data_IF_105639960258
#
_entry.id   IF_105639960258
#
_cell.length_a   1.000
_cell.length_b   1.000
_cell.length_c   1.000
_cell.angle_alpha   90.00
_cell.angle_beta   90.00
_cell.angle_gamma   90.00
#
_symmetry.space_group_name_H-M   'P 1'
#
loop_
_entity.id
_entity.type
_entity.pdbx_description
1 polymer ?
#
# COMPACT_ATOMS: atom_id res chain seq x y z
N UNK A 1 -27.61 3.14 0.27
CA UNK A 1 -27.42 3.46 -0.56
C UNK A 1 -25.71 3.78 -1.26
N UNK A 2 -25.04 3.42 -1.94
CA UNK A 2 -23.95 3.52 -2.35
C UNK A 2 -23.93 4.03 -3.94
N UNK A 3 -22.91 5.60 -3.41
CA UNK A 3 -23.44 6.41 -5.27
C UNK A 3 -22.09 5.96 -6.37
N UNK A 4 -21.17 4.96 -5.84
CA UNK A 4 -20.22 4.43 -6.53
C UNK A 4 -19.81 3.23 -6.06
N UNK A 5 -19.04 2.08 -6.61
CA UNK A 5 -18.42 1.10 -6.34
C UNK A 5 -16.94 0.97 -7.22
N UNK A 6 -15.97 0.54 -5.80
CA UNK A 6 -14.25 0.52 -6.44
C UNK A 6 -13.93 -0.57 -5.58
N UNK A 7 -12.64 -0.92 -5.97
CA UNK A 7 -11.97 -2.35 -5.14
C UNK A 7 -11.30 -1.44 -3.94
N UNK A 8 -10.57 -0.38 -4.02
CA UNK A 8 -10.19 0.49 -2.96
C UNK A 8 -10.13 1.54 -3.27
N UNK A 9 -10.28 2.19 -1.78
CA UNK A 9 -10.74 3.91 -1.84
C UNK A 9 -9.51 4.29 -0.55
N UNK A 10 -8.54 4.93 -1.39
CA UNK A 10 -7.28 5.75 -0.72
C UNK A 10 -7.51 7.17 0.15
N UNK A 11 -7.71 7.29 1.66
CA UNK A 11 -7.80 8.69 1.76
C UNK A 11 -7.11 9.09 2.35
N UNK A 12 -6.19 10.35 2.21
CA UNK A 12 -5.47 11.08 2.85
C UNK A 12 -4.47 11.81 1.80
N UNK A 13 -3.91 12.67 2.37
CA UNK A 13 -2.20 13.20 1.12
C UNK A 13 -1.04 12.91 1.10
N UNK A 14 -1.08 12.00 2.56
CA UNK A 14 0.56 11.27 2.85
C UNK A 14 0.63 10.49 1.20
N UNK A 15 2.01 10.56 1.36
CA UNK A 15 3.07 9.20 0.78
C UNK A 15 2.27 8.10 0.76
N UNK A 16 1.66 8.02 1.52
CA UNK A 16 0.92 6.52 2.20
C UNK A 16 -0.58 5.94 1.20
N UNK A 17 -0.75 7.07 1.18
CA UNK A 17 -1.92 7.03 0.29
C UNK A 17 -1.73 6.86 -1.07
N UNK A 18 -0.68 7.66 -1.31
CA UNK A 18 -0.18 7.26 -3.13
C UNK A 18 0.37 5.94 -3.36
N UNK A 19 1.32 6.00 -2.42
CA UNK A 19 1.86 4.42 -2.62
C UNK A 19 0.84 3.19 -2.69
N UNK A 20 -0.37 3.37 -1.45
CA UNK A 20 -1.02 2.52 -1.73
C UNK A 20 -1.91 2.23 -3.12
N UNK A 21 -2.41 3.28 -3.26
CA UNK A 21 -3.30 3.52 -4.79
C UNK A 21 -2.39 3.10 -6.05
N UNK A 22 -1.14 3.41 -6.03
CA UNK A 22 -0.36 2.74 -6.88
C UNK A 22 -0.11 1.31 -6.68
N UNK A 23 0.07 0.70 -5.75
CA UNK A 23 0.17 -0.74 -5.10
C UNK A 23 -0.77 -1.23 -5.71
N UNK A 24 -1.95 -0.79 -5.20
CA UNK A 24 -3.75 -1.51 -5.87
C UNK A 24 -3.59 -1.18 -7.41
N UNK A 25 -3.85 -0.61 -7.85
CA UNK A 25 -3.63 -0.51 -9.46
C UNK A 25 -2.51 -1.36 -10.13
N UNK A 26 -1.55 -1.21 -9.75
CA UNK A 26 -0.35 -2.22 -10.00
C UNK A 26 -0.98 -3.75 -10.04
N UNK A 27 -1.82 -3.77 -9.24
CA UNK A 27 -2.77 -5.25 -8.68
C UNK A 27 -3.92 -5.48 -9.90
N UNK A 28 -3.74 -4.93 -10.72
CA UNK A 28 -5.31 -4.56 -11.63
C UNK A 28 -6.84 -3.94 -10.72
N UNK A 29 -6.86 -3.35 -9.71
CA UNK A 29 -7.83 -3.04 -8.67
C UNK A 29 -8.09 -2.00 -9.25
N UNK A 30 -9.86 -1.34 -8.85
CA UNK A 30 -9.84 -0.28 -9.35
C UNK A 30 -10.38 0.42 -8.17
N UNK A 31 -9.20 2.00 -8.03
CA UNK A 31 -8.80 2.55 -6.95
C UNK A 31 -9.11 4.06 -7.14
N UNK A 32 -10.12 5.01 -6.45
CA UNK A 32 -10.39 6.42 -6.10
C UNK A 32 -9.07 6.90 -5.18
N UNK A 33 -8.36 8.03 -4.93
CA UNK A 33 -7.73 8.47 -4.45
C UNK A 33 -9.12 10.09 -3.89
N UNK A 34 -8.97 9.96 -2.32
CA UNK A 34 -9.15 11.12 -1.78
C UNK A 34 -8.75 12.13 -1.14
N UNK A 35 -8.58 13.38 -1.82
CA UNK A 35 -7.40 14.03 -1.30
C UNK A 35 -8.19 15.04 -0.56
N UNK A 36 -7.57 15.35 0.91
CA UNK A 36 -8.35 16.68 1.39
C UNK A 36 -7.74 18.31 1.13
N UNK A 37 -8.44 18.80 0.94
CA UNK A 37 -8.10 20.73 0.39
C UNK A 37 -6.70 21.20 0.69
N UNK A 38 -6.54 21.20 2.23
CA UNK A 38 -5.24 21.23 2.86
C UNK A 38 -4.74 20.58 4.02
N UNK A 39 -3.59 19.92 3.60
CA UNK A 39 -3.36 19.55 4.92
C UNK A 39 -3.94 19.50 6.59
N UNK A 40 -4.14 19.06 7.86
CA UNK A 40 -4.07 19.40 8.85
C UNK A 40 -3.07 19.61 9.04
N UNK A 41 -2.68 21.14 9.60
CA UNK A 41 -2.13 21.44 10.36
C UNK A 41 -1.65 20.80 11.80
N UNK A 42 -1.11 19.79 12.57
CA UNK A 42 -1.11 19.76 13.40
C UNK A 42 -0.75 21.24 14.68
N UNK A 43 -1.75 21.30 15.36
CA UNK A 43 -1.22 22.86 16.34
C UNK A 43 -0.86 21.68 17.62
N UNK A 44 0.78 22.05 17.81
CA UNK A 44 1.37 21.66 18.81
C UNK A 44 0.76 21.88 20.48
N UNK A 45 0.47 20.32 21.24
CA UNK A 45 -0.19 20.51 22.55
C UNK A 45 -1.29 20.19 22.56
N UNK A 46 -2.45 19.71 21.50
CA UNK A 46 -3.25 19.19 21.76
C UNK A 46 -2.98 17.54 21.48
N UNK A 47 -4.11 16.51 22.03
CA UNK A 47 -3.85 15.42 22.18
C UNK A 47 -3.39 15.07 21.04
N UNK A 48 -2.64 13.91 20.26
CA UNK A 48 -2.22 13.62 19.25
C UNK A 48 -3.54 13.31 18.25
N UNK A 49 -3.53 13.84 17.14
CA UNK A 49 -4.56 14.07 15.68
C UNK A 49 -4.35 12.62 15.00
N UNK A 50 -4.33 11.21 15.45
CA UNK A 50 -4.13 10.69 14.16
C UNK A 50 -5.20 10.64 13.91
N UNK A 51 -5.63 9.67 12.55
CA UNK A 51 -6.26 9.25 11.84
C UNK A 51 -8.03 9.20 11.92
N UNK A 52 -8.23 9.53 12.95
CA UNK A 52 -10.00 10.38 13.89
C UNK A 52 -10.17 11.39 13.56
N UNK A 53 -9.44 12.45 13.40
CA UNK A 53 -9.27 13.71 13.88
C UNK A 53 -9.89 14.55 12.88
N UNK A 54 -11.05 15.17 13.70
CA UNK A 54 -12.42 15.78 13.19
C UNK A 54 -13.59 14.80 12.59
N UNK A 55 -13.12 13.51 12.92
CA UNK A 55 -13.80 12.88 11.96
C UNK A 55 -15.61 12.24 13.70
N UNK A 56 -16.85 13.00 13.39
CA UNK A 56 -17.77 12.84 14.26
C UNK A 56 -18.42 11.87 14.45
N UNK A 57 -18.23 11.04 13.76
CA UNK A 57 -19.01 9.29 13.85
C UNK A 57 -18.49 8.73 14.84
N UNK A 58 -19.23 8.37 15.88
CA UNK A 58 -18.23 7.56 16.98
C UNK A 58 -18.06 6.12 16.54
N UNK A 59 -18.95 5.44 15.92
CA UNK A 59 -18.16 4.11 15.38
C UNK A 59 -17.13 3.57 14.57
N UNK A 60 -17.07 4.53 13.75
CA UNK A 60 -15.36 5.21 13.36
C UNK A 60 -14.23 5.79 13.83
N UNK A 61 -14.90 6.53 15.19
CA UNK A 61 -13.80 7.23 16.21
C UNK A 61 -13.57 5.43 17.03
N UNK A 62 -14.69 5.24 17.65
CA UNK A 62 -14.17 3.57 18.09
C UNK A 62 -13.15 3.01 17.51
N UNK A 63 -13.47 2.52 16.29
CA UNK A 63 -12.77 1.32 15.23
C UNK A 63 -11.03 2.18 15.51
N UNK A 64 -11.01 3.31 15.05
CA UNK A 64 -9.59 3.93 15.56
C UNK A 64 -9.10 3.63 16.82
N UNK A 65 -9.84 4.20 17.93
CA UNK A 65 -9.53 4.30 19.27
C UNK A 65 -9.06 2.73 19.59
N UNK A 66 -10.30 1.54 18.84
CA UNK A 66 -9.63 0.24 18.78
C UNK A 66 -8.21 -0.26 18.33
N UNK A 67 -8.02 0.58 17.38
CA UNK A 67 -6.90 -0.29 16.38
C UNK A 67 -5.63 0.80 17.49
N UNK A 68 -5.35 1.48 17.83
CA UNK A 68 -4.29 2.48 18.99
C UNK A 68 -4.41 2.33 20.43
N UNK A 69 -5.23 1.02 21.30
CA UNK A 69 -5.84 1.01 22.60
C UNK A 69 -4.22 0.51 22.73
N UNK A 70 -3.30 -0.24 22.26
CA UNK A 70 -2.19 -0.71 22.78
C UNK A 70 -0.87 -0.15 22.93
N UNK A 71 -1.63 1.04 21.84
CA UNK A 71 -0.28 2.16 22.09
C UNK A 71 0.00 3.18 22.88
N UNK A 72 0.91 3.28 23.25
CA UNK A 72 1.47 4.09 24.76
C UNK A 72 1.27 5.64 23.51
N UNK A 73 0.52 6.96 24.96
CA UNK A 73 0.67 8.21 23.70
C UNK A 73 2.18 8.03 23.18
N UNK A 74 2.03 9.27 22.28
CA UNK A 74 3.33 9.41 21.40
C UNK A 74 3.06 10.76 22.38
N UNK A 75 4.62 11.18 23.14
CA UNK A 75 5.63 12.07 23.19
C UNK A 75 5.03 12.81 22.09
N UNK A 76 5.08 14.38 22.38
CA UNK A 76 5.12 15.35 20.96
C UNK A 76 6.04 15.40 20.44
N UNK A 77 6.99 15.09 20.45
CA UNK A 77 8.41 14.98 20.21
C UNK A 77 8.78 13.46 19.05
N UNK A 78 8.02 13.18 18.85
CA UNK A 78 8.60 11.49 18.32
C UNK A 78 7.53 11.35 16.88
N UNK A 79 7.69 12.69 16.11
CA UNK A 79 7.07 12.33 14.86
C UNK A 79 8.44 11.97 14.35
N UNK A 80 8.26 10.68 13.45
CA UNK A 80 8.74 10.31 12.59
C UNK A 80 9.05 10.86 10.96
N UNK A 81 9.05 12.36 10.73
CA UNK A 81 9.25 12.86 9.42
C UNK A 81 10.45 12.27 8.51
N UNK A 82 11.40 11.33 9.00
CA UNK A 82 12.61 10.96 8.20
C UNK A 82 11.79 9.48 7.34
N UNK A 83 12.51 9.93 5.95
CA UNK A 83 12.46 9.02 4.86
C UNK A 83 13.24 7.92 5.39
N UNK A 84 13.14 7.03 5.40
CA UNK A 84 14.05 5.99 5.99
C UNK A 84 14.31 4.75 4.58
N UNK A 85 15.47 4.79 4.66
CA UNK A 85 16.72 3.66 3.82
C UNK A 85 16.57 2.36 4.22
N UNK A 86 16.94 0.87 3.99
CA UNK A 86 16.81 -0.02 4.70
C UNK A 86 17.65 -0.94 3.37
N UNK A 87 18.54 -1.44 3.78
CA UNK A 87 18.85 -2.82 3.32
C UNK A 87 18.16 -4.19 3.30
N UNK A 88 18.01 -4.34 2.26
CA UNK A 88 17.36 -5.34 1.97
C UNK A 88 17.50 -6.41 1.54
N UNK A 89 17.48 -7.82 1.38
CA UNK A 89 17.51 -9.02 0.80
C UNK A 89 16.43 -9.85 0.62
N UNK A 90 16.17 -10.42 -1.11
CA UNK A 90 15.47 -11.84 -1.08
C UNK A 90 15.42 -12.82 -0.09
N UNK A 91 13.73 -12.92 0.42
CA UNK A 91 14.27 -14.14 1.19
C UNK A 91 12.75 -15.44 0.56
N UNK A 92 13.40 -16.04 0.40
CA UNK A 92 12.60 -17.53 0.16
C UNK A 92 12.04 -18.08 1.38
N UNK A 93 11.06 -18.00 2.29
CA UNK A 93 10.31 -18.77 3.14
C UNK A 93 10.85 -20.08 3.19
N UNK A 94 11.88 -20.83 4.13
CA UNK A 94 11.86 -22.17 4.21
C UNK A 94 10.42 -23.02 4.01
N UNK A 95 9.96 -23.13 3.87
CA UNK A 95 8.36 -24.11 3.94
C UNK A 95 8.93 -25.16 4.86
N UNK A 96 8.91 -25.49 6.41
CA UNK A 96 9.25 -26.22 7.32
C UNK A 96 8.02 -26.48 7.97
N UNK A 97 7.58 -27.84 8.01
CA UNK A 97 6.44 -28.27 9.22
C UNK A 97 7.00 -28.25 10.24
N UNK A 98 6.04 -27.79 10.93
CA UNK A 98 5.80 -27.20 12.04
C UNK A 98 7.03 -26.18 13.15
N UNK A 99 7.48 -24.94 12.39
CA UNK A 99 7.84 -23.73 12.45
C UNK A 99 6.79 -22.69 13.03
N UNK A 100 6.79 -22.66 14.27
CA UNK A 100 5.61 -21.67 14.68
C UNK A 100 6.17 -20.11 13.87
N UNK A 101 5.44 -19.67 13.91
CA UNK A 101 5.52 -17.87 13.67
C UNK A 101 6.02 -17.35 14.56
N UNK A 102 7.05 -16.56 14.42
CA UNK A 102 7.77 -15.87 15.57
C UNK A 102 6.68 -15.24 16.50
N UNK A 103 6.58 -14.61 17.48
CA UNK A 103 5.20 -13.86 17.98
C UNK A 103 6.03 -12.45 17.92
N UNK A 104 5.32 -11.37 17.02
CA UNK A 104 6.35 -10.03 17.10
C UNK A 104 5.13 -8.91 18.16
N UNK A 105 4.37 -9.26 18.96
CA UNK A 105 3.05 -8.25 19.66
C UNK A 105 4.30 -7.18 19.98
N UNK A 106 5.20 -6.66 20.61
CA UNK A 106 5.78 -5.58 20.52
C UNK A 106 6.35 -4.87 19.65
N UNK A 107 6.73 -5.63 18.51
CA UNK A 107 7.03 -5.21 17.24
C UNK A 107 6.07 -4.58 16.34
N UNK A 108 4.80 -5.21 16.20
CA UNK A 108 4.27 -5.10 15.57
C UNK A 108 3.36 -3.06 16.11
N UNK A 109 3.49 -3.63 17.68
CA UNK A 109 3.22 -1.90 18.27
C UNK A 109 3.95 -1.09 17.68
N UNK A 110 5.16 -1.36 17.88
CA UNK A 110 6.03 -0.05 17.54
C UNK A 110 6.25 -0.20 16.08
N UNK A 111 5.83 -1.00 15.33
CA UNK A 111 5.94 -0.38 13.97
C UNK A 111 4.61 0.26 13.12
N UNK A 112 3.20 0.09 13.82
CA UNK A 112 2.09 0.58 13.89
C UNK A 112 2.38 2.01 14.70
N UNK A 113 3.15 2.19 15.37
CA UNK A 113 3.56 3.54 15.55
C UNK A 113 3.88 4.42 15.46
N UNK A 114 5.01 3.75 14.61
CA UNK A 114 5.87 4.32 13.86
C UNK A 114 5.13 4.76 12.23
N UNK A 115 4.26 4.09 11.72
CA UNK A 115 3.31 4.43 10.71
C UNK A 115 2.39 5.28 10.79
N UNK A 116 2.00 5.79 12.03
CA UNK A 116 0.64 6.44 12.39
C UNK A 116 1.21 8.22 12.96
N UNK A 117 2.88 8.33 12.88
CA UNK A 117 3.48 9.28 13.35
C UNK A 117 4.33 9.70 11.84
N UNK A 118 4.44 8.73 11.02
CA UNK A 118 5.06 9.40 10.02
C UNK A 118 3.93 9.59 8.54
N UNK A 119 4.38 11.07 7.89
CA UNK A 119 3.92 10.82 6.06
C UNK A 119 3.95 10.27 5.19
N UNK A 120 4.53 8.78 5.42
CA UNK A 120 4.81 7.73 4.69
C UNK A 120 3.80 6.69 5.41
N UNK A 121 3.48 6.79 6.09
CA UNK A 121 2.50 5.70 6.80
C UNK A 121 1.01 5.28 6.23
N UNK A 122 0.56 4.23 6.29
CA UNK A 122 -0.49 4.27 5.79
C UNK A 122 -1.50 2.99 6.44
N UNK A 123 -2.51 2.83 7.14
CA UNK A 123 -3.52 1.92 7.67
C UNK A 123 -4.17 1.54 6.42
N UNK A 124 -4.54 0.05 6.45
CA UNK A 124 -5.38 -0.76 5.91
C UNK A 124 -6.48 -1.12 6.59
N UNK A 125 -7.76 -1.15 6.39
CA UNK A 125 -8.98 -1.31 7.11
C UNK A 125 -9.14 -3.02 6.91
N UNK A 126 -8.69 -3.14 6.02
CA UNK A 126 -8.73 -4.81 5.73
C UNK A 126 -7.28 -5.54 4.99
N UNK A 127 -6.70 -6.72 5.90
CA UNK A 127 -5.93 -7.85 5.52
C UNK A 127 -6.06 -8.29 4.54
N UNK A 128 -5.67 -8.20 2.98
CA UNK A 128 -5.45 -8.43 2.01
C UNK A 128 -4.20 -8.96 1.36
N UNK A 129 -4.05 -10.09 0.82
CA UNK A 129 -3.13 -10.03 -0.15
C UNK A 129 -3.01 -8.98 -1.12
N UNK A 130 -1.84 -7.97 -0.59
CA UNK A 130 -1.44 -6.86 -1.39
C UNK A 130 -0.39 -7.24 -3.10
N UNK A 131 -0.29 -8.72 -2.76
CA UNK A 131 0.86 -9.02 -3.75
C UNK A 131 2.58 -8.82 -3.11
N UNK A 132 2.45 -8.85 -1.60
CA UNK A 132 3.72 -8.43 -1.43
C UNK A 132 4.86 -9.65 -2.02
N UNK A 133 5.63 -9.43 -1.46
CA UNK A 133 7.47 -10.59 -1.77
C UNK A 133 7.94 -10.37 -0.54
N UNK A 134 7.97 -11.22 0.15
CA UNK A 134 8.85 -11.23 1.26
C UNK A 134 10.27 -11.33 1.51
N UNK A 135 10.56 -10.37 2.04
CA UNK A 135 12.20 -10.30 2.06
C UNK A 135 12.96 -9.84 3.23
N UNK A 136 14.12 -9.78 3.65
CA UNK A 136 14.90 -9.81 4.84
C UNK A 136 15.48 -8.42 5.06
N UNK A 137 14.78 -7.62 5.82
CA UNK A 137 16.14 -6.65 6.41
C UNK A 137 17.33 -6.87 6.86
N UNK A 138 18.58 -6.04 6.68
CA UNK A 138 20.15 -5.86 7.30
C UNK A 138 19.95 -6.41 8.65
N UNK A 139 18.73 -6.02 9.58
CA UNK A 139 18.70 -6.52 10.86
C UNK A 139 17.95 -8.07 11.06
N UNK A 140 17.93 -8.51 10.02
CA UNK A 140 17.20 -10.36 9.82
C UNK A 140 15.60 -9.70 10.26
N UNK A 141 14.77 -9.02 9.77
CA UNK A 141 13.62 -8.95 10.26
C UNK A 141 13.19 -9.02 8.78
N UNK A 142 11.92 -10.39 9.09
CA UNK A 142 11.24 -10.65 7.78
C UNK A 142 10.06 -9.83 7.35
N UNK A 143 10.02 -8.98 6.59
CA UNK A 143 9.09 -7.94 6.30
C UNK A 143 8.69 -8.31 4.91
N UNK A 144 7.66 -7.72 4.60
CA UNK A 144 6.71 -7.65 3.30
C UNK A 144 6.81 -6.67 2.52
N UNK A 145 7.11 -6.55 1.35
CA UNK A 145 7.71 -5.17 0.25
C UNK A 145 6.51 -5.41 -1.13
N UNK A 146 5.52 -4.54 -1.26
CA UNK A 146 5.62 -4.26 -2.37
C UNK A 146 6.12 -3.10 -3.37
N UNK A 147 7.36 -3.55 -4.12
CA UNK A 147 8.08 -2.49 -5.15
C UNK A 147 7.22 -1.54 -5.80
N UNK A 148 7.15 -0.25 -5.77
CA UNK A 148 6.52 0.62 -6.39
C UNK A 148 7.57 1.29 -7.81
N UNK A 149 9.05 1.29 -7.59
CA UNK A 149 9.81 2.01 -8.57
C UNK A 149 11.01 2.22 -8.57
N UNK A 150 11.45 3.30 -8.86
CA UNK A 150 13.44 2.99 -8.61
C UNK A 150 13.42 5.03 -8.32
N UNK A 151 14.57 5.16 -7.51
CA UNK A 151 15.28 6.60 -7.41
C UNK A 151 16.45 6.35 -7.64
N UNK A 152 17.15 7.07 -8.66
CA UNK A 152 18.26 7.30 -9.61
C UNK A 152 19.28 8.22 -8.78
N UNK A 153 20.43 8.29 -8.70
CA UNK A 153 20.77 9.02 -8.28
C UNK A 153 21.09 10.32 -9.07
N UNK A 154 20.88 10.55 -10.06
CA UNK A 154 20.81 11.49 -11.36
C UNK A 154 19.94 12.87 -10.15
N UNK A 155 19.08 12.23 -9.90
CA UNK A 155 18.13 13.59 -8.63
C UNK A 155 18.82 14.38 -7.52
N UNK A 156 19.63 15.18 -8.61
CA UNK A 156 20.50 16.11 -7.40
C UNK A 156 19.37 16.89 -7.02
N UNK A 157 17.88 17.03 -6.96
CA UNK A 157 17.09 17.33 -5.88
C UNK A 157 16.61 16.18 -4.52
N UNK A 158 15.73 17.31 -3.32
CA UNK A 158 15.55 16.34 -2.89
C UNK A 158 15.02 15.07 -2.76
N UNK A 159 15.35 14.11 -1.96
CA UNK A 159 15.49 13.04 -1.68
C UNK A 159 13.68 12.78 -1.98
N UNK A 160 12.92 13.40 -1.00
CA UNK A 160 11.38 13.12 -0.57
C UNK A 160 10.74 13.82 -1.75
N UNK A 161 11.49 15.09 -2.36
CA UNK A 161 10.27 16.38 -3.78
C UNK A 161 10.60 14.76 -5.00
N UNK A 162 11.00 14.08 -5.14
CA UNK A 162 11.68 13.42 -6.32
C UNK A 162 11.13 11.59 -5.68
N UNK A 163 10.62 11.14 -4.49
CA UNK A 163 9.25 10.42 -4.17
C UNK A 163 8.28 10.61 -4.29
N UNK A 164 8.39 12.00 -4.00
CA UNK A 164 6.56 12.67 -4.31
C UNK A 164 6.29 12.59 -5.82
N UNK A 165 7.35 13.43 -6.85
CA UNK A 165 6.85 12.85 -8.08
C UNK A 165 6.98 11.88 -9.01
N UNK A 166 7.59 10.88 -8.29
CA UNK A 166 7.31 9.61 -8.47
C UNK A 166 6.43 8.23 -8.50
N UNK A 167 5.55 9.34 -7.23
CA UNK A 167 4.39 8.43 -6.97
C UNK A 167 3.39 9.07 -8.06
N UNK A 168 3.49 10.24 -8.12
CA UNK A 168 2.54 11.12 -8.33
C UNK A 168 2.41 10.74 -9.71
N UNK A 169 3.19 10.79 -10.73
CA UNK A 169 3.79 10.03 -11.63
C UNK A 169 2.97 9.06 -12.49
N UNK A 170 3.10 7.86 -11.13
CA UNK A 170 2.21 6.51 -11.54
C UNK A 170 1.03 6.81 -11.03
N UNK A 171 1.12 7.31 -10.28
CA UNK A 171 -0.81 7.97 -10.21
C UNK A 171 -1.39 8.24 -11.63
N UNK A 172 -0.80 8.89 -12.24
CA UNK A 172 -1.29 9.76 -13.52
C UNK A 172 -1.44 8.59 -14.73
N UNK A 173 0.10 7.93 -14.97
CA UNK A 173 0.10 7.01 -15.65
C UNK A 173 -0.77 5.42 -15.14
N UNK A 174 -1.38 5.24 -14.21
CA UNK A 174 -2.60 4.58 -13.92
C UNK A 174 -4.05 5.05 -14.46
N UNK A 175 -4.01 6.75 -14.48
CA UNK A 175 -5.46 7.22 -14.80
C UNK A 175 -6.35 7.02 -13.47
N UNK A 176 -5.48 7.27 -12.10
CA UNK A 176 -6.12 7.11 -10.82
C UNK A 176 -6.83 8.13 -10.50
N UNK A 177 -8.02 8.10 -10.33
CA UNK A 177 -9.18 9.36 -9.86
C UNK A 177 -8.96 9.96 -8.57
N UNK A 178 -8.97 10.98 -8.71
CA UNK A 178 -8.87 12.22 -7.65
C UNK A 178 -9.91 12.46 -7.43
N UNK A 179 -10.41 12.36 -6.14
CA UNK A 179 -11.64 12.98 -5.68
C UNK A 179 -10.85 14.63 -4.55
N UNK A 180 -10.92 15.60 -5.58
CA UNK A 180 -9.64 16.62 -4.54
C UNK A 180 -10.79 17.42 -4.00
N UNK A 181 -10.59 18.29 -2.69
CA UNK A 181 -11.48 18.62 -1.71
C UNK A 181 -11.99 18.05 -1.16
N UNK A 182 -11.88 16.64 -0.42
CA UNK A 182 -12.48 15.59 -0.32
C UNK A 182 -12.12 15.46 1.18
N UNK A 183 -13.06 14.91 2.46
CA UNK A 183 -12.25 14.74 3.37
C UNK A 183 -13.32 13.07 4.11
N UNK A 184 -12.58 12.18 4.06
CA UNK A 184 -12.90 11.15 5.13
C UNK A 184 -14.22 11.47 6.31
N UNK A 185 -15.22 11.51 6.18
CA UNK A 185 -16.52 11.87 7.07
C UNK A 185 -16.47 10.89 8.00
N UNK A 186 -16.91 9.29 7.65
CA UNK A 186 -17.09 8.07 8.71
C UNK A 186 -16.54 7.25 6.98
N UNK A 187 -16.18 5.71 8.06
CA UNK A 187 -16.57 4.56 7.31
C UNK A 187 -17.56 3.45 7.75
N UNK A 188 -18.11 3.04 6.54
CA UNK A 188 -19.09 2.17 6.76
C UNK A 188 -18.94 1.08 7.02
N UNK A 189 -19.85 0.03 8.14
CA UNK A 189 -19.18 -0.86 8.93
C UNK A 189 -20.93 -2.07 8.46
N UNK A 190 -20.41 -3.20 8.00
CA UNK A 190 -21.30 -4.20 8.32
C UNK A 190 -20.80 -5.77 8.97
N UNK A 191 -21.41 -6.04 9.89
CA UNK A 191 -21.05 -6.86 10.34
C UNK A 191 -19.37 -6.75 10.98
N UNK A 192 -19.13 -5.80 11.64
CA UNK A 192 -18.01 -5.23 12.27
C UNK A 192 -16.93 -5.13 11.08
N UNK A 193 -17.26 -5.87 10.13
CA UNK A 193 -16.53 -5.35 8.60
C UNK A 193 -16.65 -4.01 8.01
N UNK A 194 -15.46 -3.23 7.58
CA UNK A 194 -15.35 -2.13 7.00
C UNK A 194 -15.96 -2.09 5.34
N UNK A 195 -16.80 -2.12 4.92
CA UNK A 195 -17.09 -1.86 3.51
C UNK A 195 -17.06 -0.84 2.54
N UNK A 196 -16.89 0.53 3.28
CA UNK A 196 -16.34 1.63 2.06
C UNK A 196 -16.30 2.57 3.12
N UNK A 197 -16.84 3.95 2.86
CA UNK A 197 -16.27 5.21 3.38
C UNK A 197 -17.27 6.08 3.07
N UNK A 198 -17.49 7.07 3.53
CA UNK A 198 -18.56 8.23 3.12
C UNK A 198 -17.60 9.20 3.04
N UNK A 199 -17.72 10.01 2.11
CA UNK A 199 -16.66 11.39 1.61
C UNK A 199 -17.25 12.34 2.28
N UNK A 200 -16.96 13.59 2.57
CA UNK A 200 -17.36 14.66 2.46
C UNK A 200 -16.10 15.62 1.53
N UNK A 201 -17.37 16.13 0.25
CA UNK A 201 -17.12 16.67 -0.88
C UNK A 201 -17.77 18.36 -1.03
N UNK A 202 -17.57 19.19 -1.54
CA UNK A 202 -18.14 20.32 -2.04
C UNK A 202 -19.64 20.04 -2.49
N UNK A 203 -19.59 18.59 -3.13
CA UNK A 203 -21.03 18.97 -3.66
C UNK A 203 -22.42 17.77 -2.73
N UNK A 204 -21.69 17.95 -1.68
CA UNK A 204 -21.97 16.83 -0.79
C UNK A 204 -21.74 15.40 -0.28
N UNK A 205 -21.98 14.84 0.44
CA UNK A 205 -21.76 13.49 0.94
C UNK A 205 -21.48 12.23 -0.12
N UNK A 206 -20.19 11.52 -0.64
CA UNK A 206 -20.58 11.00 -1.49
C UNK A 206 -20.20 9.53 -1.03
N UNK A 207 -21.04 8.45 -1.29
CA UNK A 207 -20.84 7.13 -0.55
C UNK A 207 -20.14 5.76 -1.54
N UNK A 208 -18.91 5.66 -1.13
CA UNK A 208 -18.08 4.89 -2.07
C UNK A 208 -17.91 3.21 -1.01
N UNK A 209 -18.45 2.47 -1.93
CA UNK A 209 -18.28 0.93 -1.64
C UNK A 209 -16.75 1.18 -1.86
N UNK A 210 -16.14 0.11 -1.02
CA UNK A 210 -14.66 -0.41 -1.22
C UNK A 210 -15.23 -2.12 -1.08
N UNK A 211 -14.83 -2.44 -2.42
CA UNK A 211 -14.24 -4.28 -2.35
C UNK A 211 -13.42 -4.72 -1.32
N UNK A 212 -12.27 -4.22 -1.80
CA UNK A 212 -11.56 -4.59 -0.78
C UNK A 212 -10.56 -3.40 0.55
N UNK A 213 -11.43 -2.98 1.00
CA UNK A 213 -11.36 -2.12 2.21
C UNK A 213 -10.84 -0.48 1.80
N UNK A 214 -10.50 0.51 2.57
CA UNK A 214 -10.19 1.70 2.64
C UNK A 214 -8.82 1.55 3.22
N UNK A 215 -7.91 2.18 2.32
CA UNK A 215 -6.13 2.61 2.82
C UNK A 215 -6.31 4.18 3.19
N UNK A 216 -5.91 4.24 4.55
CA UNK A 216 -5.86 5.65 4.91
C UNK A 216 -4.57 5.98 5.94
N UNK A 217 -3.88 7.11 5.27
CA UNK A 217 -2.63 7.44 5.76
C UNK A 217 -2.99 8.86 6.78
N UNK A 218 -2.24 9.08 7.52
CA UNK A 218 -1.75 10.34 8.59
C UNK A 218 -1.41 11.29 7.49
N UNK A 219 -2.71 12.39 7.70
CA UNK A 219 -2.70 14.10 7.40
C UNK A 219 -1.50 14.38 8.04
N UNK A 220 -0.59 14.17 8.51
CA UNK A 220 0.63 14.79 9.52
C UNK A 220 1.76 14.69 8.20
N UNK A 221 1.07 16.33 7.61
CA UNK A 221 2.20 17.29 7.22
C UNK A 221 2.07 18.42 6.13
N UNK A 222 3.18 19.12 6.44
CA UNK A 222 3.88 20.27 5.63
C UNK A 222 5.19 19.09 4.54
N UNK A 223 4.75 18.60 3.12
CA UNK A 223 5.61 18.18 2.69
C UNK A 223 6.85 18.98 2.05
N UNK A 224 6.65 19.97 2.39
CA UNK A 224 7.27 21.23 2.65
C UNK A 224 8.72 21.44 3.64
N UNK A 225 8.65 20.82 4.60
CA UNK A 225 9.31 20.56 5.96
C UNK A 225 9.93 19.60 6.09
N UNK A 226 10.73 19.01 5.04
CA UNK A 226 11.47 17.71 5.13
C UNK A 226 12.28 18.62 4.48
N UNK A 227 13.32 19.26 4.98
CA UNK A 227 14.64 19.36 4.16
C UNK A 227 15.66 18.60 3.31
N UNK A 228 16.08 19.40 2.58
CA UNK A 228 16.54 18.64 1.58
C UNK A 228 17.93 17.80 1.70
N UNK A 229 17.32 16.73 2.43
CA UNK A 229 18.32 15.87 2.85
C UNK A 229 18.73 14.97 1.67
N UNK A 230 19.64 14.69 1.31
CA UNK A 230 20.25 13.76 0.32
C UNK A 230 20.16 12.47 1.11
N UNK A 231 19.46 11.45 0.71
CA UNK A 231 19.28 10.12 1.40
C UNK A 231 20.14 8.78 0.56
N UNK A 232 20.13 8.93 -0.68
CA UNK A 232 20.78 8.20 -1.49
C UNK A 232 21.94 8.60 -2.19
N UNK A 233 23.09 7.77 -2.17
CA UNK A 233 24.69 8.27 -2.62
C UNK A 233 24.46 8.71 -3.84
N UNK A 234 25.31 9.23 -4.69
CA UNK A 234 25.37 9.67 -5.99
C UNK A 234 25.63 8.59 -6.50
N UNK A 235 25.16 7.72 -7.58
CA UNK A 235 25.49 6.79 -8.85
C UNK A 235 24.75 5.10 -7.85
N UNK A 236 24.21 5.82 -6.61
CA UNK A 236 23.20 4.43 -6.29
C UNK A 236 21.98 4.61 -6.91
N UNK A 237 20.97 3.55 -7.00
CA UNK A 237 19.72 3.40 -7.07
C UNK A 237 19.31 2.74 -6.32
N UNK A 238 17.97 3.12 -5.52
CA UNK A 238 17.52 2.86 -4.21
C UNK A 238 15.68 2.60 -4.76
N UNK A 239 15.74 1.05 -4.71
CA UNK A 239 13.99 0.88 -4.60
C UNK A 239 12.93 1.51 -3.61
N UNK A 240 11.92 2.02 -4.36
CA UNK A 240 10.73 2.81 -3.63
C UNK A 240 9.80 1.71 -3.42
N UNK A 241 10.02 0.93 -1.93
CA UNK A 241 9.25 0.07 -0.99
C UNK A 241 7.89 0.77 -0.07
N UNK A 242 6.76 -0.45 -0.49
CA UNK A 242 5.62 -0.03 0.36
C UNK A 242 5.68 -1.58 1.56
N UNK A 243 6.43 -1.42 2.77
CA UNK A 243 6.85 -1.75 3.31
C UNK A 243 5.28 -2.38 4.37
N UNK A 244 5.70 -3.84 4.81
CA UNK A 244 4.42 -4.50 5.98
C UNK A 244 5.23 -5.18 6.89
N UNK A 245 4.43 -5.88 7.80
CA UNK A 245 4.95 -6.94 8.33
C UNK A 245 3.11 -7.73 7.87
N UNK A 246 3.50 -8.95 7.95
CA UNK A 246 2.50 -10.10 8.14
C UNK A 246 1.78 -9.93 8.72
N UNK A 247 0.01 -10.36 8.83
CA UNK A 247 -0.59 -9.66 9.97
C UNK A 247 -1.02 -8.29 10.42
N UNK A 248 0.03 -7.06 9.60
CA UNK A 248 -0.25 -6.14 10.09
C UNK A 248 -1.31 -5.34 9.21
N UNK A 249 -1.45 -3.95 9.66
CA UNK A 249 -2.92 -3.65 9.33
C UNK A 249 -1.84 -2.30 9.03
N UNK A 250 -0.90 -1.98 9.10
CA UNK A 250 -0.22 -0.83 8.80
C UNK A 250 0.75 -1.07 7.95
N UNK A 251 1.24 -0.25 7.27
CA UNK A 251 2.50 -0.22 6.19
C UNK A 251 3.06 1.23 5.93
N UNK A 252 4.46 1.30 5.35
CA UNK A 252 5.00 2.99 5.56
C UNK A 252 5.82 2.65 4.07
N UNK A 253 6.29 4.04 3.49
CA UNK A 253 6.98 4.13 1.93
C UNK A 253 8.04 4.15 2.88
N UNK A 254 9.15 3.14 2.14
CA UNK A 254 10.79 3.23 2.73
C UNK A 254 11.45 3.06 1.16
N UNK A 255 12.54 3.18 1.49
CA UNK A 255 13.78 3.35 0.38
C UNK A 255 14.75 2.10 1.07
N UNK A 256 14.56 1.02 -0.50
CA UNK A 256 15.37 0.04 -0.16
C UNK A 256 16.68 -0.35 -1.04
N UNK A 257 17.72 -0.35 -0.13
CA UNK A 257 18.96 -0.64 -0.97
C UNK A 257 18.94 -2.22 -0.68
N UNK A 258 18.81 -3.02 -2.05
CA UNK A 258 18.84 -4.24 -2.42
C UNK A 258 20.08 -4.92 -2.77
N UNK A 259 20.52 -5.42 -1.61
CA UNK A 259 21.94 -5.89 -1.68
C UNK A 259 21.68 -7.63 -2.72
N UNK A 260 22.42 -6.91 -3.79
CA UNK A 260 22.57 -8.17 -5.11
C UNK A 260 23.24 -9.20 -4.67
N UNK A 261 23.11 -9.89 -4.20
CA UNK A 261 24.40 -11.19 -3.73
C UNK A 261 23.81 -11.90 -5.32
N UNK A 262 25.20 -11.44 -5.79
CA UNK A 262 25.95 -12.13 -7.01
C UNK A 262 25.12 -12.80 -8.42
N UNK A 263 23.63 -12.37 -7.84
CA UNK A 263 22.84 -13.52 -8.83
C UNK A 263 21.80 -12.52 -9.69
N UNK A 264 21.94 -11.62 -10.56
CA UNK A 264 20.96 -11.05 -11.24
C UNK A 264 19.80 -11.89 -11.59
N UNK A 265 18.65 -11.88 -11.19
CA UNK A 265 17.69 -12.12 -11.49
C UNK A 265 16.89 -10.92 -12.32
N UNK A 266 16.59 -11.23 -13.83
CA UNK A 266 16.05 -9.69 -14.59
C UNK A 266 14.70 -9.74 -14.36
N UNK A 267 14.00 -9.64 -13.11
CA UNK A 267 12.82 -9.28 -12.22
C UNK A 267 12.72 -7.70 -12.27
N UNK A 268 12.84 -6.64 -13.28
CA UNK A 268 12.67 -5.54 -13.76
C UNK A 268 12.69 -4.84 -15.01
N UNK A 269 12.34 -6.26 -15.53
CA UNK A 269 11.95 -5.83 -17.66
C UNK A 269 10.66 -6.08 -18.16
N UNK A 270 9.75 -6.82 -17.64
CA UNK A 270 8.77 -7.36 -18.22
C UNK A 270 6.89 -6.09 -17.47
N UNK A 271 7.78 -5.14 -17.68
CA UNK A 271 6.36 -3.97 -17.99
C UNK A 271 5.92 -3.93 -19.26
N UNK A 272 6.22 -4.50 -20.22
CA UNK A 272 5.33 -4.65 -21.29
C UNK A 272 4.21 -5.53 -21.56
N UNK A 273 3.25 -5.56 -21.61
CA UNK A 273 1.95 -6.11 -21.91
C UNK A 273 2.53 -7.01 -23.52
N UNK A 274 2.43 -7.74 -23.36
CA UNK A 274 2.93 -8.87 -24.86
C UNK A 274 1.36 -8.42 -25.54
N UNK A 275 1.19 -7.68 -26.44
CA UNK A 275 -0.13 -7.64 -27.44
C UNK A 275 0.10 -8.93 -27.95
N UNK A 276 -0.68 -9.88 -27.95
CA UNK A 276 -0.78 -11.33 -28.57
C UNK A 276 -2.20 -10.76 -29.88
N UNK A 277 -1.94 -10.02 -30.78
CA UNK A 277 -3.24 -9.98 -31.76
C UNK A 277 -3.02 -11.44 -31.56
N UNK A 278 -4.08 -11.78 -32.03
CA UNK A 278 -5.26 -13.62 -32.53
C UNK A 278 -4.75 -13.07 -33.85
N UNK A 279 -4.65 -13.79 -34.86
CA UNK A 279 -4.48 -13.85 -36.21
C UNK A 279 -5.46 -15.16 -36.78
N UNK A 280 -6.81 -14.83 -37.47
CA UNK A 280 -7.59 -15.72 -37.43
C UNK A 280 -7.20 -16.85 -38.93
N UNK A 281 -6.98 -17.95 -38.71
CA UNK A 281 -7.04 -18.67 -40.08
C UNK A 281 -5.59 -19.81 -39.84
N UNK A 282 -6.59 -21.34 -39.90
CA UNK A 282 -6.44 -22.43 -40.58
C UNK A 282 -6.72 -23.80 -39.86
N UNK A 283 -8.05 -23.98 -40.04
CA UNK A 283 -8.34 -25.71 -39.83
C UNK A 283 -7.75 -26.49 -40.64
N UNK A 284 -7.24 -27.69 -40.56
CA UNK A 284 -6.75 -28.74 -41.19
C UNK A 284 -7.85 -30.08 -40.92
N UNK A 285 -8.30 -30.55 -41.90
CA UNK A 285 -9.23 -31.39 -42.27
C UNK A 285 -9.02 -32.92 -41.10
N UNK A 286 -10.39 -33.34 -40.96
CA UNK A 286 -10.40 -34.55 -40.81
C UNK A 286 -9.52 -35.46 -41.34
N UNK A 287 -9.09 -36.51 -40.65
CA UNK A 287 -9.33 -38.04 -40.92
C UNK A 287 -9.70 -39.11 -39.81
N UNK A 288 -10.48 -39.83 -40.17
CA UNK A 288 -11.32 -40.72 -39.52
C UNK A 288 -10.81 -42.38 -39.50
N UNK A 289 -11.10 -42.78 -38.81
CA UNK A 289 -11.07 -44.42 -38.42
C UNK A 289 -10.05 -44.33 -36.85
N UNK A 290 -10.90 -45.52 -36.14
CA UNK A 290 -12.04 -46.62 -36.57
C UNK A 290 -12.30 -47.13 -34.89
N UNK A 291 -13.14 -47.86 -35.00
CA UNK A 291 -14.30 -48.54 -33.93
C UNK A 291 -13.09 -49.47 -33.54
N UNK A 292 -13.27 -49.90 -32.52
CA UNK A 292 -13.23 -51.02 -31.78
C UNK A 292 -14.26 -51.36 -30.62
N UNK A 293 -14.94 -52.38 -30.49
CA UNK A 293 -15.98 -52.68 -29.76
C UNK A 293 -15.45 -53.61 -28.91
N UNK A 294 -16.11 -53.68 -27.43
CA UNK A 294 -16.27 -54.96 -26.75
C UNK A 294 -15.84 -55.22 -25.31
N UNK A 295 -16.30 -56.08 -24.73
CA UNK A 295 -17.57 -55.80 -23.99
C UNK A 295 -17.45 -55.96 -22.47
N UNK A 296 -18.71 -56.25 -21.94
CA UNK A 296 -19.24 -55.93 -20.42
C UNK A 296 -18.92 -57.20 -19.98
N UNK A 297 -18.74 -57.44 -18.63
CA UNK A 297 -19.05 -58.20 -17.78
C UNK A 297 -19.06 -58.06 -16.18
N UNK A 298 -19.92 -57.57 -14.79
CA UNK A 298 -20.67 -58.60 -14.14
C UNK A 298 -20.44 -59.24 -13.11
N UNK A 299 -21.18 -58.17 -12.31
CA UNK A 299 -21.81 -58.64 -11.31
C UNK A 299 -21.26 -57.59 -10.23
#
# INVERSE_FOLDING_TARGET
MWDDEVDVVCCGSGFGTLAAAVAAADAGLDVHIVRPRTPRSVTPGRETPWMGAGIEDTETREYFDALSSDLKPLPEAEYDSALMVRTVSEWIPVSGRGRIAPFYGARLQDWARRCLTSPYGVLYTRLADRGTTPMRSGTGEEIQVKLLGQLGAETGADTVSALGQCLSAQVNDHQIPIVDNATLQRLVFEEGEVLGAVIDTADGPLALRARHGVAISTELHDAGSASGERLVEPGKTVQIGLVGYSASRFGRVELLDVDHDGSASDYCRSGRVHDSRREPGRSPARRGREMHRHPPFGQ
#
